data_IF_965694142197
#
_entry.id   IF_965694142197
#
_cell.length_a   1.000
_cell.length_b   1.000
_cell.length_c   1.000
_cell.angle_alpha   90.00
_cell.angle_beta   90.00
_cell.angle_gamma   90.00
#
_symmetry.space_group_name_H-M   'P 1'
#
loop_
_entity.id
_entity.type
_entity.pdbx_description
1 polymer ?
#
# COMPACT_ATOMS: atom_id res chain seq x y z
N UNK A 1 16.35 -22.95 15.99
CA UNK A 1 17.66 -22.04 15.69
C UNK A 1 18.30 -21.04 17.18
N UNK A 2 18.88 -21.91 17.92
CA UNK A 2 19.49 -21.10 19.22
C UNK A 2 19.88 -19.76 18.81
N UNK A 3 19.20 -18.78 18.75
CA UNK A 3 20.10 -17.19 18.93
C UNK A 3 20.73 -17.24 19.94
N UNK A 4 21.95 -17.14 19.37
CA UNK A 4 22.80 -16.36 20.47
C UNK A 4 23.28 -15.34 20.64
N UNK A 5 22.79 -14.52 21.51
CA UNK A 5 22.87 -13.26 21.58
C UNK A 5 23.75 -13.00 22.34
N UNK A 6 24.77 -12.13 20.71
CA UNK A 6 26.07 -11.77 21.24
C UNK A 6 26.34 -10.34 22.62
N UNK A 7 26.63 -10.97 24.00
CA UNK A 7 27.18 -9.77 24.85
C UNK A 7 28.21 -9.44 24.43
N UNK A 8 28.61 -8.06 23.86
CA UNK A 8 29.61 -7.08 23.70
C UNK A 8 29.30 -6.08 24.38
N UNK A 9 29.49 -5.68 25.38
CA UNK A 9 28.93 -4.24 26.97
C UNK A 9 30.15 -4.01 26.31
N UNK A 10 29.54 -2.03 25.45
CA UNK A 10 29.65 -1.12 25.21
C UNK A 10 28.29 -0.41 25.39
N UNK A 11 28.06 0.47 25.76
CA UNK A 11 26.79 1.32 26.53
C UNK A 11 26.16 2.01 25.06
N UNK A 12 25.60 1.23 24.09
CA UNK A 12 24.67 0.90 23.39
C UNK A 12 23.45 0.92 23.68
N UNK A 13 22.54 1.28 23.37
CA UNK A 13 20.66 1.34 23.53
C UNK A 13 20.70 -0.39 22.84
N UNK A 14 20.35 -1.06 23.74
CA UNK A 14 19.41 -2.13 23.24
C UNK A 14 18.42 -2.72 22.64
N UNK A 15 17.82 -1.53 22.08
CA UNK A 15 16.74 -0.58 21.47
C UNK A 15 16.90 -1.09 19.41
N UNK A 16 17.72 -1.82 19.15
CA UNK A 16 17.65 -2.43 17.49
C UNK A 16 18.27 -3.71 17.40
N UNK A 17 17.49 -4.71 16.98
CA UNK A 17 17.62 -6.49 16.73
C UNK A 17 18.43 -6.74 15.39
N UNK A 18 19.14 -7.58 15.01
CA UNK A 18 19.39 -7.84 14.10
C UNK A 18 19.56 -8.90 13.89
N UNK A 19 19.23 -9.90 12.56
CA UNK A 19 19.07 -11.06 12.27
C UNK A 19 20.20 -11.50 12.16
N UNK A 20 21.74 -11.21 12.10
CA UNK A 20 22.92 -11.14 12.17
C UNK A 20 23.37 -10.23 12.57
N UNK A 21 25.20 -10.41 12.25
CA UNK A 21 26.14 -9.64 12.62
C UNK A 21 26.24 -8.80 11.27
N UNK A 22 26.54 -9.21 9.81
CA UNK A 22 26.50 -8.68 8.87
C UNK A 22 24.95 -7.55 8.52
N UNK A 23 24.20 -8.05 8.73
CA UNK A 23 22.78 -7.07 9.43
C UNK A 23 22.71 -5.65 9.86
N UNK A 24 23.80 -6.03 11.19
CA UNK A 24 24.02 -5.01 12.10
C UNK A 24 25.30 -4.33 11.75
N UNK A 25 26.40 -4.54 11.05
CA UNK A 25 27.55 -4.31 10.33
C UNK A 25 26.88 -2.88 9.19
N UNK A 26 26.08 -3.95 8.03
CA UNK A 26 25.77 -2.92 7.04
C UNK A 26 24.41 -1.78 7.69
N UNK A 27 23.85 -2.22 8.20
CA UNK A 27 22.91 -1.10 9.19
C UNK A 27 24.16 0.06 9.55
N UNK A 28 24.83 -0.32 10.42
CA UNK A 28 25.53 1.02 11.03
C UNK A 28 25.86 1.39 9.71
N UNK A 29 26.89 0.96 8.66
CA UNK A 29 27.69 1.42 8.01
C UNK A 29 26.35 2.23 6.94
N UNK A 30 25.38 1.71 6.62
CA UNK A 30 24.69 2.75 5.85
C UNK A 30 23.85 3.78 6.09
N UNK A 31 23.65 4.06 7.72
CA UNK A 31 23.17 4.90 8.64
C UNK A 31 22.77 5.09 9.89
N UNK A 32 22.68 4.04 10.91
CA UNK A 32 22.33 3.92 11.84
C UNK A 32 23.32 4.48 12.46
N UNK A 33 24.81 4.75 12.78
CA UNK A 33 25.20 5.13 13.74
C UNK A 33 25.04 6.68 13.94
N UNK A 34 24.69 7.57 12.84
CA UNK A 34 23.60 8.93 13.39
C UNK A 34 22.13 9.23 13.80
N UNK A 35 21.74 7.84 13.78
CA UNK A 35 20.03 7.84 13.90
C UNK A 35 20.68 7.02 15.43
N UNK A 36 21.34 6.23 15.59
CA UNK A 36 21.40 6.05 17.10
C UNK A 36 21.77 6.44 18.15
N UNK A 37 22.00 7.16 18.37
CA UNK A 37 22.30 7.86 19.65
C UNK A 37 20.44 9.15 19.88
N UNK A 38 20.05 8.99 18.71
CA UNK A 38 18.97 9.51 18.76
C UNK A 38 17.65 8.97 19.35
N UNK A 39 17.53 7.42 18.84
CA UNK A 39 16.75 7.14 19.37
C UNK A 39 15.80 6.90 20.67
N UNK A 40 16.49 6.89 21.67
CA UNK A 40 16.25 6.54 23.25
C UNK A 40 15.48 7.82 23.27
N UNK A 41 15.82 9.53 23.03
CA UNK A 41 15.46 10.67 23.49
C UNK A 41 13.99 10.70 22.22
N UNK A 42 14.45 10.60 20.65
CA UNK A 42 12.95 10.43 19.98
C UNK A 42 11.57 9.55 20.22
N UNK A 43 12.16 8.30 20.83
CA UNK A 43 11.13 7.75 21.59
C UNK A 43 10.21 8.38 22.45
N UNK A 44 11.03 8.66 23.83
CA UNK A 44 10.16 9.48 24.56
C UNK A 44 9.67 11.10 24.01
N UNK A 45 10.20 11.74 23.13
CA UNK A 45 9.28 12.23 22.73
C UNK A 45 8.61 12.35 21.34
N UNK A 46 7.52 10.82 21.47
CA UNK A 46 6.40 10.15 20.61
C UNK A 46 6.46 11.01 19.17
N UNK A 47 7.49 10.64 19.02
CA UNK A 47 7.34 11.46 17.28
C UNK A 47 6.34 10.98 16.04
N UNK A 48 6.74 9.22 16.42
CA UNK A 48 5.56 8.05 16.20
C UNK A 48 6.70 7.77 14.76
N UNK A 49 6.28 7.03 13.91
CA UNK A 49 7.05 6.19 13.05
C UNK A 49 7.07 7.37 11.66
N UNK A 50 6.35 8.24 11.39
CA UNK A 50 6.47 9.17 10.15
C UNK A 50 7.72 10.17 10.35
N UNK A 51 7.62 10.31 11.95
CA UNK A 51 8.66 11.35 12.59
C UNK A 51 10.11 10.53 12.27
N UNK A 52 10.28 9.30 12.41
CA UNK A 52 11.36 8.23 12.40
C UNK A 52 11.95 8.00 10.98
N UNK A 53 10.64 7.85 10.27
CA UNK A 53 11.08 7.77 8.42
C UNK A 53 11.17 9.34 7.87
N UNK A 54 11.17 10.38 8.17
CA UNK A 54 11.04 11.51 7.83
C UNK A 54 12.82 11.79 8.50
N UNK A 55 13.06 11.43 9.45
CA UNK A 55 14.76 11.58 9.89
C UNK A 55 15.35 10.63 8.99
N UNK A 56 14.60 9.42 8.66
CA UNK A 56 15.99 8.22 7.52
C UNK A 56 15.61 9.27 6.18
N UNK A 57 15.10 9.67 5.99
CA UNK A 57 14.88 10.41 5.06
C UNK A 57 15.57 11.22 4.58
N UNK A 58 16.15 12.30 5.90
CA UNK A 58 17.10 13.61 5.70
C UNK A 58 18.45 12.95 6.07
N UNK A 59 18.70 11.74 6.89
CA UNK A 59 19.99 11.00 7.12
C UNK A 59 20.59 11.05 5.38
N UNK A 60 19.73 9.76 4.85
CA UNK A 60 20.30 9.58 3.40
C UNK A 60 19.84 10.16 2.64
N UNK A 61 19.13 11.46 2.29
CA UNK A 61 19.63 12.32 1.13
C UNK A 61 20.67 13.71 1.53
N UNK A 62 21.33 13.26 2.94
CA UNK A 62 22.36 14.76 3.35
C UNK A 62 23.79 13.64 3.01
N UNK A 63 23.84 12.39 3.11
CA UNK A 63 24.76 11.68 3.28
C UNK A 63 25.04 11.30 1.59
N UNK A 64 25.92 11.68 1.70
CA UNK A 64 26.56 12.34 -0.25
C UNK A 64 26.15 13.08 -1.18
N UNK A 65 25.78 13.95 -1.14
CA UNK A 65 25.34 15.17 -1.82
C UNK A 65 25.10 16.58 -0.94
N UNK A 66 25.45 17.37 -1.47
CA UNK A 66 25.47 18.80 -1.88
C UNK A 66 23.78 19.15 -1.64
N UNK A 67 23.04 19.42 -0.27
CA UNK A 67 21.99 19.81 0.07
C UNK A 67 21.69 21.05 -0.69
N UNK A 68 21.94 21.81 -0.95
CA UNK A 68 22.12 23.49 -1.23
C UNK A 68 21.80 22.98 -2.84
N UNK A 69 23.06 22.57 -3.34
CA UNK A 69 22.87 22.39 -4.90
C UNK A 69 21.70 21.18 -5.57
N UNK A 70 21.25 20.33 -4.41
CA UNK A 70 19.89 19.29 -4.65
C UNK A 70 18.95 20.16 -4.76
N UNK A 71 18.73 20.65 -3.66
CA UNK A 71 17.42 21.65 -3.16
C UNK A 71 16.79 22.30 -4.71
N UNK A 72 18.50 23.17 -4.87
CA UNK A 72 18.03 24.40 -5.98
C UNK A 72 17.51 23.49 -7.66
N UNK A 73 18.25 22.27 -7.36
CA UNK A 73 17.71 21.32 -9.24
C UNK A 73 16.36 20.70 -8.99
N UNK A 74 15.88 20.83 -7.51
CA UNK A 74 14.49 20.32 -7.29
C UNK A 74 13.47 21.17 -7.65
N UNK A 75 13.84 22.17 -6.42
CA UNK A 75 13.04 23.45 -7.12
C UNK A 75 13.01 24.12 -8.09
N UNK A 76 13.98 23.97 -9.56
CA UNK A 76 13.77 24.44 -10.42
C UNK A 76 12.82 23.72 -11.68
N UNK A 77 12.36 22.48 -11.08
CA UNK A 77 11.34 21.35 -11.67
C UNK A 77 10.08 22.33 -11.16
N UNK A 78 10.18 23.27 -10.48
CA UNK A 78 8.58 23.74 -9.73
C UNK A 78 8.39 24.33 -10.87
N UNK A 79 9.43 25.17 -11.70
CA UNK A 79 8.49 26.28 -12.85
C UNK A 79 8.33 25.07 -14.42
N UNK A 80 8.54 23.90 -14.34
CA UNK A 80 7.61 23.05 -15.01
C UNK A 80 6.76 22.41 -14.95
N UNK A 81 5.80 21.66 -16.14
CA UNK A 81 4.35 20.88 -16.02
C UNK A 81 4.48 20.24 -14.67
N UNK A 82 3.42 20.35 -13.73
CA UNK A 82 2.76 20.03 -12.85
C UNK A 82 2.92 18.02 -12.92
N UNK A 83 2.67 18.09 -14.04
CA UNK A 83 2.99 16.32 -14.74
C UNK A 83 4.36 15.50 -13.96
N UNK A 84 5.29 16.52 -14.61
CA UNK A 84 6.99 16.48 -14.88
C UNK A 84 7.46 16.15 -13.42
N UNK A 85 7.07 17.03 -12.34
CA UNK A 85 7.40 16.47 -11.03
C UNK A 85 7.42 15.67 -10.25
N UNK A 86 9.23 15.59 -10.08
CA UNK A 86 10.12 14.23 -9.76
C UNK A 86 10.67 13.18 -10.57
N UNK A 87 10.21 13.45 -12.16
CA UNK A 87 11.08 12.99 -13.10
C UNK A 87 11.93 13.49 -13.38
N UNK A 88 13.12 12.91 -13.90
CA UNK A 88 14.41 13.49 -14.49
C UNK A 88 14.44 13.68 -15.75
N UNK A 89 15.76 14.61 -15.83
CA UNK A 89 15.41 15.43 -17.33
C UNK A 89 15.46 14.29 -18.41
N UNK A 90 15.90 12.84 -18.42
CA UNK A 90 15.02 11.83 -19.35
C UNK A 90 13.50 11.22 -19.53
N UNK A 91 12.94 12.08 -18.48
CA UNK A 91 12.13 11.69 -17.83
C UNK A 91 11.50 10.25 -17.61
N UNK A 92 12.28 9.98 -16.43
CA UNK A 92 12.32 8.63 -15.77
C UNK A 92 12.09 9.15 -14.43
N UNK A 93 10.60 8.70 -13.79
CA UNK A 93 10.57 8.61 -12.54
C UNK A 93 10.96 7.46 -11.51
N UNK A 94 11.98 8.05 -11.02
CA UNK A 94 12.77 6.77 -10.52
C UNK A 94 13.38 6.84 -9.00
N UNK A 95 12.53 5.36 -8.26
CA UNK A 95 12.27 5.30 -7.42
C UNK A 95 13.85 5.13 -6.44
N UNK A 96 14.90 4.89 -6.95
CA UNK A 96 16.22 5.39 -6.75
C UNK A 96 16.85 6.43 -5.74
N UNK A 97 16.46 7.88 -6.48
CA UNK A 97 16.58 9.13 -6.54
C UNK A 97 15.59 9.46 -5.39
N UNK A 98 16.04 10.71 -5.11
CA UNK A 98 15.02 11.74 -3.82
C UNK A 98 14.31 12.66 -4.57
N UNK A 99 14.41 12.75 -5.50
CA UNK A 99 13.46 13.91 -6.50
C UNK A 99 12.24 13.50 -6.70
N UNK A 100 11.82 12.10 -6.86
CA UNK A 100 10.38 11.39 -6.47
C UNK A 100 9.95 11.81 -5.30
N UNK A 101 10.45 11.53 -3.86
CA UNK A 101 10.11 11.62 -2.89
C UNK A 101 9.82 13.22 -2.32
N UNK A 102 10.62 14.04 -3.12
CA UNK A 102 10.84 15.27 -2.42
C UNK A 102 8.67 16.18 -2.43
N UNK A 103 8.52 15.76 -3.85
CA UNK A 103 7.55 16.11 -4.96
C UNK A 103 6.08 15.03 -4.73
N UNK A 104 6.29 14.68 -3.14
CA UNK A 104 4.83 13.90 -2.88
C UNK A 104 4.26 14.78 -2.04
N UNK A 105 2.87 14.62 -2.32
CA UNK A 105 1.60 15.61 -2.19
C UNK A 105 1.64 15.72 -0.50
N UNK A 106 1.94 17.35 -0.15
CA UNK A 106 1.65 17.50 1.75
C UNK A 106 0.28 18.10 1.99
N UNK A 107 -0.16 18.22 1.36
CA UNK A 107 -1.73 18.74 1.48
C UNK A 107 -1.39 20.26 2.25
N UNK A 108 -0.50 20.76 2.87
CA UNK A 108 -0.15 22.04 3.52
C UNK A 108 -1.73 22.89 3.76
N UNK A 109 -2.49 23.30 2.42
CA UNK A 109 -3.37 24.24 2.53
C UNK A 109 -4.58 23.83 2.95
N UNK A 110 -4.51 22.47 2.81
CA UNK A 110 -5.93 21.67 3.50
C UNK A 110 -5.79 21.09 5.25
N UNK A 111 -4.31 21.51 5.51
CA UNK A 111 -3.87 20.87 6.84
C UNK A 111 -4.47 22.25 7.54
N UNK A 112 -4.81 21.71 8.98
CA UNK A 112 -5.59 22.67 10.35
C UNK A 112 -3.75 23.53 10.88
N UNK A 113 -4.29 24.75 11.26
CA UNK A 113 -3.02 25.63 11.85
C UNK A 113 -2.47 24.65 13.24
N UNK A 114 -3.66 24.10 13.95
CA UNK A 114 -2.93 23.03 15.01
C UNK A 114 -2.00 22.17 14.58
N UNK A 115 -2.35 21.94 12.99
CA UNK A 115 -1.44 20.22 12.45
C UNK A 115 -0.56 20.59 12.35
N UNK A 116 -0.39 21.91 11.20
CA UNK A 116 1.07 22.51 10.94
C UNK A 116 2.20 23.00 11.82
N UNK A 117 1.28 23.28 13.63
CA UNK A 117 2.15 23.78 14.35
C UNK A 117 2.90 22.57 15.21
N UNK A 118 1.95 21.45 15.31
CA UNK A 118 2.34 20.34 15.65
C UNK A 118 3.44 19.41 15.14
N UNK A 119 3.44 19.93 13.39
CA UNK A 119 4.73 19.50 12.73
C UNK A 119 5.77 20.09 12.22
N UNK A 120 5.70 21.73 13.15
CA UNK A 120 6.53 22.20 12.71
C UNK A 120 7.47 22.52 14.34
N UNK A 121 6.95 21.74 15.40
CA UNK A 121 7.10 21.72 16.53
C UNK A 121 8.41 20.37 16.21
N UNK A 122 7.50 19.66 16.00
CA UNK A 122 8.48 18.08 15.67
C UNK A 122 10.02 18.23 14.95
N UNK A 123 9.51 18.59 13.63
CA UNK A 123 10.72 19.21 12.61
C UNK A 123 11.99 19.81 13.73
N UNK A 124 11.54 20.99 14.57
CA UNK A 124 12.59 21.76 15.33
C UNK A 124 12.97 21.17 16.26
N UNK A 125 12.20 19.91 17.04
CA UNK A 125 12.73 18.96 18.18
C UNK A 125 14.11 17.95 17.07
N UNK A 126 13.81 17.33 16.47
CA UNK A 126 14.29 16.71 15.49
C UNK A 126 15.54 17.27 14.65
N UNK A 127 15.32 18.44 14.89
CA UNK A 127 16.72 19.04 13.78
C UNK A 127 17.43 19.39 15.58
N UNK A 128 16.94 19.41 16.16
CA UNK A 128 17.65 19.99 17.69
C UNK A 128 18.53 19.13 17.88
N UNK A 129 17.96 17.76 18.24
CA UNK A 129 18.53 16.77 18.36
C UNK A 129 19.47 15.93 17.60
N UNK A 130 19.80 16.41 16.14
CA UNK A 130 20.31 15.92 15.42
C UNK A 130 21.78 17.00 15.38
N UNK A 131 21.59 18.01 15.80
CA UNK A 131 22.60 19.20 16.00
C UNK A 131 23.16 19.13 17.36
N UNK A 132 22.58 18.65 18.61
CA UNK A 132 23.34 19.17 19.92
C UNK A 132 23.47 17.21 20.04
N UNK A 133 23.31 16.28 19.06
CA UNK A 133 23.58 14.92 20.02
C UNK A 133 24.29 14.06 19.12
N UNK A 134 24.52 14.67 17.29
CA UNK A 134 25.29 13.83 16.52
C UNK A 134 26.28 14.65 15.79
N UNK A 135 27.39 14.43 15.39
CA UNK A 135 28.21 15.41 14.21
C UNK A 135 27.61 15.33 12.68
N UNK A 136 26.11 15.48 12.50
CA UNK A 136 25.83 15.54 11.48
C UNK A 136 26.03 16.94 10.28
N UNK A 137 25.63 17.65 12.05
CA UNK A 137 26.66 19.11 11.08
C UNK A 137 27.76 19.37 11.31
N UNK A 138 28.52 19.60 10.16
CA UNK A 138 29.94 19.68 10.87
C UNK A 138 30.06 21.07 11.01
N UNK A 139 31.22 21.20 12.81
CA UNK A 139 31.76 21.95 13.26
C UNK A 139 32.56 23.13 12.27
N UNK A 140 33.29 22.77 11.60
CA UNK A 140 34.41 23.54 10.34
C UNK A 140 33.85 23.96 9.73
N UNK A 141 32.57 24.18 9.28
CA UNK A 141 31.44 25.07 7.83
C UNK A 141 32.13 26.47 8.06
N UNK A 142 33.05 26.89 7.25
CA UNK A 142 33.87 27.94 7.32
C UNK A 142 33.08 29.29 7.09
N UNK A 143 31.90 29.91 7.15
CA UNK A 143 31.39 30.64 8.13
C UNK A 143 29.95 30.45 8.92
N UNK A 144 29.50 30.99 9.59
CA UNK A 144 28.61 30.87 11.14
C UNK A 144 27.27 30.73 9.90
N UNK A 145 27.57 31.61 9.14
CA UNK A 145 26.30 31.72 8.17
C UNK A 145 26.07 30.65 7.41
N UNK A 146 26.93 29.94 6.90
CA UNK A 146 26.94 28.66 5.74
C UNK A 146 26.04 27.53 7.12
N UNK A 147 26.55 27.01 7.97
CA UNK A 147 25.90 25.98 8.97
C UNK A 147 24.60 26.40 9.24
N UNK A 148 24.31 27.48 9.53
CA UNK A 148 22.69 28.20 9.88
C UNK A 148 21.92 27.85 8.41
N UNK A 149 22.25 28.20 7.01
CA UNK A 149 21.81 27.86 6.19
C UNK A 149 21.43 26.45 5.58
N UNK A 150 22.35 25.60 6.13
CA UNK A 150 22.14 24.42 6.08
C UNK A 150 21.16 23.79 7.29
N UNK A 151 21.03 24.52 8.47
CA UNK A 151 19.91 23.71 9.34
C UNK A 151 18.88 24.01 9.33
N UNK A 152 18.66 25.65 8.63
CA UNK A 152 17.22 25.74 8.06
C UNK A 152 16.65 24.85 7.12
N UNK A 153 17.76 24.49 5.66
CA UNK A 153 17.20 23.59 4.93
C UNK A 153 16.89 22.69 5.50
N UNK A 154 17.17 21.87 6.18
CA UNK A 154 17.25 20.80 7.03
C UNK A 154 15.94 20.14 7.45
N UNK A 155 15.06 21.79 8.58
CA UNK A 155 14.55 21.72 9.33
C UNK A 155 12.76 21.89 8.23
N UNK A 156 13.20 22.91 7.39
CA UNK A 156 12.26 23.05 5.97
C UNK A 156 12.32 21.25 5.64
N UNK A 157 13.01 20.66 5.06
CA UNK A 157 12.34 19.30 4.86
C UNK A 157 12.31 18.50 5.59
N UNK A 158 12.74 18.67 6.85
CA UNK A 158 11.95 17.79 7.84
C UNK A 158 10.46 18.32 7.82
N UNK A 159 10.04 19.35 8.10
CA UNK A 159 8.87 19.87 8.17
C UNK A 159 7.86 19.35 6.71
N UNK A 160 8.57 19.60 5.69
CA UNK A 160 8.21 18.90 4.52
C UNK A 160 7.46 17.83 4.55
N UNK A 161 9.03 16.57 4.64
CA UNK A 161 8.61 14.82 4.79
C UNK A 161 7.45 14.53 6.15
N UNK A 162 7.21 15.54 7.30
CA UNK A 162 6.36 15.22 8.03
C UNK A 162 4.82 15.83 7.79
N UNK A 163 5.14 16.37 6.41
CA UNK A 163 3.16 16.62 6.06
C UNK A 163 3.33 15.77 5.18
N UNK A 164 4.22 15.36 3.82
CA UNK A 164 3.83 14.31 2.95
C UNK A 164 3.66 13.25 3.22
N UNK A 165 4.57 12.41 4.42
CA UNK A 165 4.77 11.14 4.71
C UNK A 165 3.37 10.70 5.24
N UNK A 166 2.56 11.24 6.01
CA UNK A 166 1.10 10.91 6.67
C UNK A 166 0.13 10.24 5.30
N UNK A 167 0.43 10.89 4.00
CA UNK A 167 -0.61 10.34 2.80
C UNK A 167 0.11 9.60 1.71
N UNK A 168 1.29 9.17 1.89
CA UNK A 168 2.51 8.80 0.59
C UNK A 168 3.36 7.45 1.41
N UNK A 169 2.92 7.70 2.68
CA UNK A 169 4.41 6.66 3.22
C UNK A 169 3.23 5.03 3.56
N UNK A 170 4.25 3.69 2.91
CA UNK A 170 3.24 2.92 2.40
C UNK A 170 3.92 1.72 4.43
N UNK A 171 2.81 1.01 4.36
CA UNK A 171 2.78 0.02 5.77
C UNK A 171 3.61 -1.03 4.77
N UNK A 172 4.80 -1.53 5.55
CA UNK A 172 5.79 -2.93 5.31
C UNK A 172 4.93 -3.76 6.02
N UNK A 173 4.51 -4.71 6.12
CA UNK A 173 3.83 -6.07 6.50
C UNK A 173 4.42 -6.68 6.60
N UNK A 174 4.05 -7.94 7.43
CA UNK A 174 4.14 -9.56 7.39
C UNK A 174 3.02 -10.50 7.90
N UNK A 175 3.10 -11.22 7.31
CA UNK A 175 1.63 -12.13 7.43
C UNK A 175 2.30 -13.10 8.61
N UNK A 176 1.42 -12.93 9.76
CA UNK A 176 1.63 -13.91 11.00
C UNK A 176 0.80 -15.44 10.97
N UNK A 177 0.87 -16.35 11.07
CA UNK A 177 0.08 -17.18 11.89
C UNK A 177 -0.31 -17.20 13.35
N UNK A 178 -1.55 -16.98 13.79
CA UNK A 178 -1.86 -16.90 15.15
C UNK A 178 -2.73 -18.50 15.29
N UNK A 179 -2.37 -18.81 16.26
CA UNK A 179 -2.65 -19.93 17.31
C UNK A 179 -4.19 -19.27 17.46
N UNK A 180 -4.98 -20.01 17.12
CA UNK A 180 -6.76 -19.78 17.78
C UNK A 180 -6.77 -20.30 18.88
N UNK A 181 -6.68 -19.42 19.83
CA UNK A 181 -7.03 -19.92 21.50
C UNK A 181 -8.25 -20.97 22.02
N UNK A 182 -8.16 -22.22 21.91
CA UNK A 182 -9.15 -22.94 22.76
C UNK A 182 -10.73 -23.13 22.24
N UNK A 183 -10.61 -22.16 20.62
CA UNK A 183 -12.01 -22.50 19.68
C UNK A 183 -12.13 -23.64 18.98
N UNK A 184 -12.94 -24.61 18.89
CA UNK A 184 -13.38 -25.54 18.02
C UNK A 184 -13.01 -25.17 16.82
N UNK A 185 -11.98 -25.78 16.35
CA UNK A 185 -12.05 -26.50 14.47
C UNK A 185 -10.72 -26.79 14.24
N UNK A 186 -9.22 -26.14 14.96
CA UNK A 186 -7.75 -25.85 14.64
C UNK A 186 -7.29 -25.55 13.18
N UNK A 187 -8.03 -24.68 12.48
CA UNK A 187 -7.98 -24.19 11.58
C UNK A 187 -6.90 -22.77 11.91
N UNK A 188 -5.57 -22.61 11.25
CA UNK A 188 -5.00 -21.21 11.77
C UNK A 188 -5.71 -19.83 10.85
N UNK A 189 -5.60 -19.04 11.77
CA UNK A 189 -5.71 -17.71 11.31
C UNK A 189 -4.30 -17.39 10.87
N UNK A 190 -4.82 -16.77 9.88
CA UNK A 190 -3.68 -15.49 9.87
C UNK A 190 -3.82 -14.40 9.37
N UNK A 191 -2.89 -13.51 9.97
CA UNK A 191 -3.13 -12.08 10.14
C UNK A 191 -2.11 -11.19 9.55
N UNK A 192 -1.89 -9.82 8.89
CA UNK A 192 -1.22 -9.20 8.26
C UNK A 192 -1.42 -8.18 9.89
N UNK A 193 0.38 -8.25 9.78
CA UNK A 193 1.27 -7.27 11.12
C UNK A 193 1.90 -6.15 10.65
N UNK A 194 1.57 -4.80 10.40
CA UNK A 194 2.33 -3.88 10.40
C UNK A 194 4.08 -3.78 10.99
N UNK A 195 4.79 -3.94 10.49
CA UNK A 195 6.39 -4.34 11.29
C UNK A 195 7.04 -2.99 10.57
N UNK A 196 6.77 -2.07 9.83
CA UNK A 196 7.56 -1.20 9.60
C UNK A 196 6.71 -0.24 8.88
N UNK A 197 7.23 0.98 8.54
CA UNK A 197 6.76 1.97 7.19
C UNK A 197 7.93 2.38 6.44
N UNK A 198 7.78 2.45 4.81
CA UNK A 198 8.68 2.94 3.74
C UNK A 198 7.69 4.04 2.91
N UNK A 199 8.75 5.00 2.32
CA UNK A 199 8.44 6.22 1.15
C UNK A 199 8.51 5.09 -0.17
N UNK A 200 7.51 5.03 -0.92
CA UNK A 200 7.68 4.44 -1.95
C UNK A 200 7.15 5.10 -3.02
N UNK A 201 8.23 6.49 -4.02
CA UNK A 201 7.83 7.33 -4.61
C UNK A 201 6.81 6.25 -5.64
N UNK A 202 6.81 5.54 -6.21
CA UNK A 202 5.72 4.82 -7.83
C UNK A 202 4.24 4.96 -6.66
N UNK A 203 4.48 4.04 -6.21
CA UNK A 203 3.34 3.52 -5.18
C UNK A 203 2.17 4.76 -4.92
N UNK A 204 3.21 6.02 -4.38
CA UNK A 204 2.37 6.95 -3.90
C UNK A 204 1.96 7.71 -4.95
N UNK A 205 1.81 7.21 -6.53
CA UNK A 205 1.42 8.12 -7.45
C UNK A 205 0.15 6.86 -7.88
N UNK A 206 -0.17 6.21 -6.93
CA UNK A 206 -1.38 4.91 -6.82
C UNK A 206 -2.93 6.10 -6.31
N UNK A 207 -3.63 6.09 -7.44
CA UNK A 207 -4.96 6.71 -6.51
C UNK A 207 -5.64 5.72 -5.60
N UNK A 208 -6.35 6.41 -5.25
CA UNK A 208 -7.46 4.94 -4.39
C UNK A 208 -8.49 4.63 -5.20
N UNK A 209 -8.91 3.51 -4.71
CA UNK A 209 -10.61 3.04 -4.66
C UNK A 209 -10.88 2.06 -3.69
N UNK A 210 -12.23 2.39 -3.18
CA UNK A 210 -12.65 1.31 -2.36
C UNK A 210 -12.94 -0.11 -2.55
N UNK A 211 -12.59 -0.07 -4.27
CA UNK A 211 -12.56 -1.49 -4.88
C UNK A 211 -11.64 -1.25 -5.44
N UNK A 212 -10.35 -1.77 -5.13
CA UNK A 212 -9.24 -1.56 -6.16
C UNK A 212 -8.99 -3.07 -6.89
N UNK A 213 -7.98 -2.17 -8.03
CA UNK A 213 -7.47 -3.42 -9.10
C UNK A 213 -6.42 -3.74 -9.02
N UNK A 214 -5.63 -3.57 -7.24
CA UNK A 214 -4.27 -3.72 -7.52
C UNK A 214 -4.34 -4.20 -5.96
N UNK A 215 -3.05 -4.83 -5.25
CA UNK A 215 -2.59 -5.48 -4.09
C UNK A 215 -1.28 -5.29 -3.83
N UNK A 216 -0.92 -4.93 -2.69
CA UNK A 216 0.35 -4.82 -2.25
C UNK A 216 0.90 -5.96 -0.98
N UNK A 217 1.73 -6.21 -1.40
CA UNK A 217 2.32 -7.06 -0.03
C UNK A 217 4.03 -6.79 -0.30
N UNK A 218 4.88 -6.78 1.10
CA UNK A 218 6.29 -6.98 1.19
C UNK A 218 7.22 -8.16 1.03
N UNK A 219 7.72 -8.18 0.30
CA UNK A 219 8.66 -9.15 -0.14
C UNK A 219 10.12 -9.15 0.42
N UNK A 220 10.96 -10.35 0.81
CA UNK A 220 12.49 -10.03 1.27
C UNK A 220 12.50 -8.95 2.33
N UNK A 221 11.87 -8.57 3.46
CA UNK A 221 11.73 -7.20 4.19
C UNK A 221 10.93 -6.26 3.51
N UNK A 222 11.59 -5.06 2.63
CA UNK A 222 11.32 -3.98 2.30
C UNK A 222 10.69 -3.80 0.69
N UNK A 223 10.74 -4.81 0.09
CA UNK A 223 10.55 -4.42 -1.22
C UNK A 223 8.80 -4.61 -1.25
N UNK A 224 8.33 -3.65 -1.32
CA UNK A 224 6.99 -3.62 -2.06
C UNK A 224 6.65 -4.33 -3.20
N UNK A 225 5.84 -5.15 -3.83
CA UNK A 225 5.29 -5.68 -4.79
C UNK A 225 3.71 -5.41 -5.07
N UNK A 226 3.33 -5.33 -6.05
CA UNK A 226 2.43 -4.02 -6.48
C UNK A 226 1.45 -5.56 -7.41
N UNK A 227 0.46 -6.00 -7.50
CA UNK A 227 -0.24 -7.15 -8.21
C UNK A 227 -1.69 -6.89 -8.79
N UNK A 228 -1.81 -7.02 -9.81
CA UNK A 228 -3.59 -7.21 -10.55
C UNK A 228 -4.24 -8.07 -9.48
N UNK A 229 -5.13 -8.00 -9.06
CA UNK A 229 -6.30 -8.28 -8.66
C UNK A 229 -7.66 -8.30 -9.10
N UNK A 230 -7.80 -7.81 -11.04
CA UNK A 230 -9.02 -7.63 -11.68
C UNK A 230 -8.55 -6.78 -12.86
N UNK A 231 -9.05 -7.55 -13.88
CA UNK A 231 -8.58 -6.96 -15.26
C UNK A 231 -8.27 -5.67 -15.44
N UNK A 232 -7.12 -4.93 -16.27
CA UNK A 232 -6.71 -3.62 -15.84
C UNK A 232 -7.03 -3.44 -17.77
N UNK A 233 -7.34 -2.93 -18.12
CA UNK A 233 -7.01 -2.35 -19.76
C UNK A 233 -6.51 -1.64 -19.76
N UNK A 234 -5.94 -1.10 -21.01
CA UNK A 234 -5.03 -0.59 -21.52
C UNK A 234 -5.71 0.92 -21.66
N UNK A 235 -5.02 1.91 -20.99
CA UNK A 235 -5.49 3.00 -20.64
C UNK A 235 -6.37 3.16 -19.19
N UNK A 236 -6.44 2.28 -18.47
CA UNK A 236 -7.18 2.54 -17.13
C UNK A 236 -6.35 2.98 -16.23
N UNK A 237 -6.67 3.40 -14.76
CA UNK A 237 -5.54 3.84 -13.83
C UNK A 237 -5.78 2.63 -13.04
N UNK A 238 -4.36 2.09 -12.54
CA UNK A 238 -4.23 1.59 -11.50
C UNK A 238 -4.63 1.81 -10.32
N UNK A 239 -5.80 1.29 -9.42
CA UNK A 239 -6.31 1.48 -8.02
C UNK A 239 -5.81 1.19 -7.03
N UNK A 240 -5.20 1.66 -6.04
CA UNK A 240 -5.15 1.09 -5.02
C UNK A 240 -6.34 1.31 -3.85
N UNK A 241 -6.04 0.62 -2.55
CA UNK A 241 -6.52 1.00 -1.77
C UNK A 241 -5.98 1.17 -0.12
N UNK A 242 -6.39 2.29 -0.15
CA UNK A 242 -5.77 3.41 1.04
C UNK A 242 -6.79 3.08 2.91
N UNK A 243 -6.74 1.50 2.75
CA UNK A 243 -7.34 0.83 4.07
C UNK A 243 -9.02 1.19 4.39
N UNK A 244 -9.78 1.53 3.42
CA UNK A 244 -11.35 1.74 3.24
C UNK A 244 -11.68 1.00 2.56
N UNK A 245 -12.43 -0.33 2.23
CA UNK A 245 -13.09 -1.42 1.76
C UNK A 245 -14.44 -1.25 1.51
N UNK A 246 -15.08 -1.45 0.37
CA UNK A 246 -16.69 -1.53 -0.03
C UNK A 246 -17.38 -2.21 1.27
N UNK A 247 -16.48 -3.90 0.82
CA UNK A 247 -17.58 -4.91 1.65
C UNK A 247 -16.99 -4.99 2.97
N UNK A 248 -16.28 -3.83 3.85
CA UNK A 248 -15.96 -3.65 5.37
C UNK A 248 -15.98 -2.91 5.91
N UNK A 249 -16.33 -1.60 5.28
CA UNK A 249 -16.85 -0.42 6.03
C UNK A 249 -18.32 0.23 4.89
N UNK A 250 -19.09 0.47 5.51
CA UNK A 250 -20.02 1.62 4.71
C UNK A 250 -19.46 3.06 3.97
N UNK A 251 -20.37 3.72 3.28
CA UNK A 251 -19.77 4.81 2.61
C UNK A 251 -19.75 5.70 2.98
N UNK A 252 -20.38 6.22 4.46
CA UNK A 252 -20.37 7.51 5.11
C UNK A 252 -18.75 6.93 6.01
N UNK A 253 -18.59 5.88 6.52
CA UNK A 253 -17.45 5.41 7.06
C UNK A 253 -16.10 5.63 6.37
N UNK A 254 -15.61 5.00 5.09
CA UNK A 254 -15.51 5.45 4.38
C UNK A 254 -14.83 6.63 3.67
N UNK A 255 -15.98 7.59 3.44
CA UNK A 255 -15.58 8.81 2.70
C UNK A 255 -15.15 9.71 4.09
N UNK A 256 -15.41 9.90 5.49
CA UNK A 256 -15.22 10.50 6.41
C UNK A 256 -13.65 10.46 6.46
N UNK A 257 -13.29 8.92 6.48
CA UNK A 257 -11.78 8.57 7.40
C UNK A 257 -10.92 8.95 5.97
N UNK A 258 -10.64 9.03 4.41
CA UNK A 258 -10.44 9.40 3.54
C UNK A 258 -10.03 10.61 3.56
N UNK A 259 -11.35 11.53 3.49
CA UNK A 259 -11.37 12.74 4.06
C UNK A 259 -10.35 13.70 5.29
N UNK A 260 -10.68 12.33 6.02
CA UNK A 260 -9.62 13.44 7.10
C UNK A 260 -7.68 13.16 7.12
N UNK A 261 -7.87 11.39 6.26
CA UNK A 261 -6.46 11.47 6.59
C UNK A 261 -5.67 11.86 4.78
N UNK A 262 -6.54 12.14 3.69
CA UNK A 262 -5.86 12.53 2.51
C UNK A 262 -6.80 13.20 1.78
N UNK A 263 -7.80 14.55 2.59
CA UNK A 263 -8.01 15.54 2.43
C UNK A 263 -8.96 15.08 0.27
N UNK A 264 -9.39 13.88 0.27
CA UNK A 264 -10.63 14.10 -0.77
C UNK A 264 -11.67 13.37 -0.38
N UNK A 265 -12.60 13.45 -0.70
CA UNK A 265 -13.70 12.74 -1.12
C UNK A 265 -14.06 11.37 -2.21
N UNK A 266 -13.75 10.40 -1.66
CA UNK A 266 -13.95 9.24 -2.93
C UNK A 266 -15.66 9.10 -3.76
N UNK A 267 -14.34 9.31 -5.18
CA UNK A 267 -16.03 9.21 -6.09
C UNK A 267 -15.82 7.82 -7.08
N UNK A 268 -15.03 7.20 -6.56
CA UNK A 268 -15.14 5.36 -7.15
C UNK A 268 -16.84 4.96 -7.09
N UNK A 269 -16.40 4.19 -8.33
CA UNK A 269 -17.93 3.10 -8.29
C UNK A 269 -18.94 2.63 -7.12
N UNK A 270 -17.91 2.26 -6.24
CA UNK A 270 -18.43 1.63 -4.77
C UNK A 270 -18.94 2.85 -4.29
N UNK A 271 -18.46 3.66 -3.95
CA UNK A 271 -18.95 5.29 -3.28
C UNK A 271 -20.14 5.79 -3.83
N UNK A 272 -20.21 6.01 -5.31
CA UNK A 272 -21.22 6.42 -6.54
C UNK A 272 -22.25 5.70 -6.43
N UNK A 273 -22.32 4.49 -6.55
CA UNK A 273 -23.19 3.52 -6.30
C UNK A 273 -23.52 2.79 -5.04
N UNK A 274 -23.35 2.99 -3.82
CA UNK A 274 -23.59 3.09 -2.63
C UNK A 274 -23.28 1.28 -2.51
N UNK A 275 -22.39 0.59 -2.98
CA UNK A 275 -22.19 -0.74 -3.00
C UNK A 275 -22.38 -1.05 -1.20
N UNK A 276 -23.13 -2.06 -1.08
CA UNK A 276 -23.36 -2.57 0.05
C UNK A 276 -21.98 -3.02 0.82
N UNK A 277 -22.08 -3.78 2.41
CA UNK A 277 -20.65 -4.41 2.79
C UNK A 277 -21.15 -5.63 2.52
N UNK A 278 -20.30 -6.49 2.94
CA UNK A 278 -20.15 -7.90 2.58
C UNK A 278 -21.05 -9.03 2.79
N UNK A 279 -22.05 -8.77 3.96
CA UNK A 279 -22.91 -9.57 4.38
C UNK A 279 -24.51 -9.50 3.48
N UNK A 280 -24.37 -7.91 2.90
CA UNK A 280 -25.34 -8.07 1.92
C UNK A 280 -25.09 -7.70 0.73
N UNK A 281 -24.01 -8.51 0.20
CA UNK A 281 -23.64 -8.78 -1.30
C UNK A 281 -24.18 -10.11 -2.09
N UNK A 282 -25.21 -9.54 -2.75
CA UNK A 282 -25.88 -11.17 -3.49
C UNK A 282 -25.23 -12.20 -4.32
N UNK A 283 -25.53 -13.25 -3.82
CA UNK A 283 -25.06 -14.71 -3.62
C UNK A 283 -26.14 -15.40 -4.70
N UNK A 284 -27.12 -14.88 -5.25
CA UNK A 284 -27.73 -16.27 -5.73
C UNK A 284 -28.31 -14.96 -7.16
N UNK A 285 -28.97 -15.53 -8.20
CA UNK A 285 -29.57 -14.96 -9.19
C UNK A 285 -28.37 -13.67 -9.86
N UNK A 286 -27.26 -14.12 -10.12
CA UNK A 286 -26.70 -12.75 -10.87
C UNK A 286 -27.23 -12.55 -11.78
N UNK A 287 -26.62 -11.01 -11.77
CA UNK A 287 -26.70 -10.40 -12.93
C UNK A 287 -26.11 -10.24 -14.57
N UNK A 288 -26.71 -10.95 -15.37
CA UNK A 288 -25.91 -11.43 -16.51
C UNK A 288 -25.36 -10.00 -17.30
N UNK A 289 -24.10 -9.97 -18.09
CA UNK A 289 -23.44 -8.55 -19.14
C UNK A 289 -23.04 -9.04 -20.28
N UNK A 290 -23.92 -7.88 -20.91
CA UNK A 290 -23.19 -8.51 -22.50
C UNK A 290 -21.71 -8.15 -23.14
N UNK A 291 -21.45 -9.47 -23.51
CA UNK A 291 -19.95 -9.68 -23.71
C UNK A 291 -19.23 -8.21 -24.87
N UNK A 292 -20.22 -7.42 -25.32
CA UNK A 292 -19.70 -6.22 -26.31
C UNK A 292 -20.06 -4.76 -25.91
N UNK A 293 -20.98 -4.81 -25.24
CA UNK A 293 -21.61 -3.45 -24.75
C UNK A 293 -21.51 -3.34 -23.16
N UNK A 294 -21.54 -4.54 -22.50
CA UNK A 294 -22.00 -4.72 -21.15
C UNK A 294 -22.86 -4.06 -20.52
N UNK A 295 -23.91 -3.95 -20.75
CA UNK A 295 -25.36 -3.58 -20.70
C UNK A 295 -25.85 -4.97 -20.13
N UNK A 296 -26.81 -4.94 -19.03
CA UNK A 296 -27.65 -6.34 -18.55
C UNK A 296 -28.51 -6.76 -19.37
N UNK A 297 -28.32 -8.20 -19.58
CA UNK A 297 -28.93 -9.36 -20.23
C UNK A 297 -30.27 -9.57 -19.74
N UNK A 298 -31.14 -9.27 -20.28
CA UNK A 298 -32.92 -9.94 -19.60
C UNK A 298 -32.98 -11.33 -19.82
N UNK A 299 -32.32 -11.78 -18.98
CA UNK A 299 -32.21 -13.35 -18.45
C UNK A 299 -33.34 -13.24 -17.78
N UNK A 300 -34.40 -14.42 -17.98
CA UNK A 300 -35.37 -15.07 -16.94
C UNK A 300 -34.59 -16.19 -16.04
N UNK A 301 -34.27 -15.80 -15.11
CA UNK A 301 -34.09 -17.01 -14.11
C UNK A 301 -34.82 -18.37 -14.14
N UNK A 302 -36.26 -18.17 -14.25
CA UNK A 302 -37.41 -19.52 -14.03
C UNK A 302 -37.75 -20.02 -15.31
N UNK A 303 -37.65 -19.91 -16.93
CA UNK A 303 -37.71 -20.50 -17.95
C UNK A 303 -37.09 -21.73 -18.11
N UNK A 304 -38.33 -22.96 -17.92
CA UNK A 304 -37.04 -24.10 -17.65
C UNK A 304 -36.41 -24.70 -19.48
N UNK A 305 -36.96 -23.62 -20.36
CA UNK A 305 -36.12 -24.28 -21.42
C UNK A 305 -34.66 -23.64 -21.39
N UNK A 306 -33.62 -24.03 -20.98
CA UNK A 306 -32.00 -23.81 -21.15
C UNK A 306 -31.77 -24.03 -22.54
N UNK A 307 -32.64 -23.21 -23.12
CA UNK A 307 -32.02 -23.36 -24.89
C UNK A 307 -31.92 -21.98 -25.46
N UNK A 308 -32.23 -20.74 -24.47
CA UNK A 308 -32.56 -19.49 -25.32
C UNK A 308 -30.82 -18.68 -25.17
N UNK A 309 -30.89 -18.89 -26.95
CA UNK A 309 -29.55 -17.51 -27.12
C UNK A 309 -30.66 -15.97 -26.75
N UNK A 310 -29.92 -15.22 -26.25
CA UNK A 310 -30.38 -14.13 -25.77
C UNK A 310 -29.72 -13.13 -26.29
N UNK A 311 -30.43 -11.94 -27.00
CA UNK A 311 -30.23 -10.69 -27.80
C UNK A 311 -29.82 -9.51 -26.66
N UNK A 312 -28.68 -9.08 -27.26
CA UNK A 312 -28.79 -8.02 -25.87
C UNK A 312 -29.35 -6.69 -26.61
N UNK A 313 -30.61 -5.95 -25.65
CA UNK A 313 -31.26 -5.23 -26.06
C UNK A 313 -30.80 -3.53 -26.30
N UNK A 314 -29.40 -3.58 -26.27
CA UNK A 314 -29.06 -2.13 -26.35
C UNK A 314 -27.65 -2.40 -27.82
N UNK A 315 -27.21 -3.41 -28.38
CA UNK A 315 -25.75 -3.55 -29.44
C UNK A 315 -26.62 -5.09 -30.37
N UNK A 316 -27.61 -5.59 -29.80
CA UNK A 316 -28.40 -6.70 -30.47
C UNK A 316 -27.02 -8.28 -31.02
N UNK A 317 -26.22 -7.99 -30.03
CA UNK A 317 -25.31 -8.64 -30.00
C UNK A 317 -26.44 -9.87 -29.45
N UNK A 318 -25.82 -11.10 -29.76
CA UNK A 318 -26.18 -12.25 -29.24
C UNK A 318 -25.37 -13.62 -28.30
N UNK A 319 -26.28 -14.02 -27.36
CA UNK A 319 -25.86 -14.49 -26.51
C UNK A 319 -25.82 -16.13 -26.22
N UNK A 320 -25.26 -16.72 -26.24
CA UNK A 320 -25.75 -18.60 -25.71
C UNK A 320 -25.80 -18.55 -24.31
N UNK A 321 -27.26 -18.18 -24.01
CA UNK A 321 -27.24 -18.25 -22.20
C UNK A 321 -26.85 -19.84 -21.73
N UNK A 322 -27.43 -20.69 -21.78
CA UNK A 322 -26.69 -22.27 -21.53
C UNK A 322 -25.34 -22.24 -21.91
N UNK A 323 -24.41 -22.17 -22.74
CA UNK A 323 -23.41 -22.54 -22.88
C UNK A 323 -22.50 -21.44 -21.82
N UNK A 324 -23.08 -19.77 -21.49
CA UNK A 324 -21.92 -18.89 -20.65
C UNK A 324 -22.80 -20.04 -19.01
N UNK A 325 -23.81 -20.08 -18.69
CA UNK A 325 -24.30 -20.16 -17.64
C UNK A 325 -23.69 -21.90 -17.14
N UNK A 326 -22.97 -22.59 -18.28
CA UNK A 326 -22.55 -23.54 -17.67
C UNK A 326 -21.14 -23.44 -17.42
N UNK A 327 -20.45 -22.80 -18.05
CA UNK A 327 -19.34 -22.63 -17.91
C UNK A 327 -18.95 -21.84 -16.79
N UNK A 328 -19.94 -20.83 -16.03
CA UNK A 328 -19.98 -19.97 -14.79
C UNK A 328 -20.12 -21.23 -13.74
N UNK A 329 -21.16 -21.78 -14.17
CA UNK A 329 -21.10 -22.72 -12.68
C UNK A 329 -20.32 -23.98 -12.80
N UNK A 330 -19.54 -24.54 -13.47
CA UNK A 330 -18.29 -25.34 -13.45
C UNK A 330 -17.14 -24.38 -13.02
N UNK A 331 -16.99 -23.43 -13.61
CA UNK A 331 -15.81 -22.68 -12.61
C UNK A 331 -15.88 -22.27 -11.23
N UNK A 332 -17.33 -21.99 -10.76
CA UNK A 332 -17.80 -21.78 -9.69
C UNK A 332 -17.66 -22.47 -8.58
N UNK A 333 -17.62 -24.20 -9.14
CA UNK A 333 -17.52 -25.44 -8.60
C UNK A 333 -16.34 -25.49 -8.29
N UNK A 334 -15.35 -25.51 -9.21
CA UNK A 334 -13.86 -25.60 -9.48
C UNK A 334 -13.58 -24.46 -7.96
N UNK A 335 -13.54 -22.76 -8.48
CA UNK A 335 -13.58 -22.00 -6.93
C UNK A 335 -13.90 -22.24 -5.71
N UNK A 336 -14.71 -23.18 -5.23
CA UNK A 336 -15.69 -23.38 -4.69
C UNK A 336 -14.75 -24.66 -3.50
N UNK A 337 -13.62 -25.74 -4.82
CA UNK A 337 -13.13 -26.76 -4.30
C UNK A 337 -11.43 -26.10 -4.19
N UNK A 338 -10.94 -25.18 -4.73
CA UNK A 338 -10.21 -24.36 -4.51
C UNK A 338 -9.83 -23.67 -3.41
N UNK A 339 -10.99 -22.69 -2.92
CA UNK A 339 -10.93 -22.22 -1.64
C UNK A 339 -10.87 -22.99 -0.39
N UNK A 340 -11.62 -23.83 -0.65
CA UNK A 340 -11.03 -25.03 0.73
C UNK A 340 -9.98 -25.58 1.49
N UNK A 341 -8.97 -25.27 -0.22
CA UNK A 341 -7.30 -25.31 0.09
C UNK A 341 -6.74 -23.82 0.39
N UNK A 342 -6.86 -23.20 0.38
CA UNK A 342 -6.50 -21.85 0.88
C UNK A 342 -7.04 -22.13 2.18
N UNK A 343 -8.43 -21.80 2.96
CA UNK A 343 -8.93 -21.97 3.58
C UNK A 343 -8.04 -22.87 5.08
N UNK A 344 -7.44 -24.27 4.62
CA UNK A 344 -7.40 -25.40 5.42
C UNK A 344 -5.68 -25.22 5.12
N UNK A 345 -5.07 -23.82 4.92
CA UNK A 345 -3.73 -23.64 4.80
C UNK A 345 -2.93 -24.55 4.08
N UNK A 346 -3.55 -25.63 3.23
CA UNK A 346 -2.63 -26.69 2.49
C UNK A 346 -2.68 -26.79 1.27
N UNK A 347 -2.28 -25.26 0.90
CA UNK A 347 -2.07 -25.18 -0.64
C UNK A 347 -0.59 -25.62 -0.84
N UNK A 348 -0.64 -26.55 -1.49
CA UNK A 348 1.40 -26.71 -2.00
C UNK A 348 1.63 -26.08 -3.16
N UNK A 349 0.90 -25.27 -3.65
CA UNK A 349 1.19 -24.17 -4.71
C UNK A 349 0.72 -23.10 -4.56
N UNK A 350 1.16 -21.95 -4.04
CA UNK A 350 0.17 -20.73 -3.66
C UNK A 350 -0.62 -19.95 -5.32
N UNK A 351 1.29 -20.22 -5.93
CA UNK A 351 0.62 -19.17 -7.29
C UNK A 351 0.19 -19.78 -8.35
N UNK A 352 0.02 -21.32 -8.11
CA UNK A 352 -0.78 -22.11 -9.32
C UNK A 352 -2.09 -21.66 -8.78
N UNK A 353 -2.93 -21.60 -7.64
CA UNK A 353 -3.91 -21.37 -7.20
C UNK A 353 -4.18 -20.15 -7.12
N UNK A 354 -3.27 -19.41 -6.94
CA UNK A 354 -3.49 -17.46 -7.24
C UNK A 354 -4.09 -17.63 -8.82
N UNK A 355 -3.18 -18.51 -9.60
CA UNK A 355 -3.61 -18.50 -11.33
C UNK A 355 -4.85 -18.90 -11.49
N UNK A 356 -5.57 -20.03 -11.14
CA UNK A 356 -6.45 -20.64 -11.09
C UNK A 356 -7.94 -19.77 -10.61
N UNK A 357 -7.75 -18.71 -9.86
CA UNK A 357 -8.82 -17.98 -9.26
C UNK A 357 -8.57 -16.30 -9.94
N UNK A 358 -7.49 -16.33 -10.59
CA UNK A 358 -7.55 -15.46 -11.89
C UNK A 358 -8.36 -15.35 -12.93
N UNK A 359 -7.78 -16.61 -13.30
CA UNK A 359 -9.12 -17.64 -14.74
C UNK A 359 -10.42 -17.44 -14.08
N UNK A 360 -10.92 -17.69 -12.86
CA UNK A 360 -12.27 -17.63 -12.84
C UNK A 360 -12.76 -16.02 -11.92
N UNK A 361 -11.89 -15.57 -12.27
CA UNK A 361 -12.59 -13.75 -11.53
C UNK A 361 -12.33 -13.47 -13.27
N UNK A 362 -11.48 -13.50 -14.05
CA UNK A 362 -12.05 -13.20 -15.43
C UNK A 362 -13.67 -13.47 -16.11
N UNK A 363 -13.60 -14.54 -15.68
CA UNK A 363 -14.75 -15.26 -16.20
C UNK A 363 -15.82 -14.34 -15.55
N UNK A 364 -15.96 -14.73 -14.01
CA UNK A 364 -16.82 -13.31 -13.40
C UNK A 364 -16.94 -12.08 -13.97
N UNK A 365 -16.03 -11.33 -14.22
CA UNK A 365 -15.63 -10.06 -14.55
C UNK A 365 -16.28 -9.53 -16.43
N UNK A 366 -16.07 -10.50 -16.77
CA UNK A 366 -16.84 -10.93 -18.49
C UNK A 366 -18.27 -10.82 -18.16
N UNK A 367 -19.00 -11.94 -17.60
CA UNK A 367 -20.34 -12.14 -17.59
C UNK A 367 -21.19 -11.70 -16.62
N UNK A 368 -20.43 -11.26 -15.31
CA UNK A 368 -21.39 -10.83 -14.12
C UNK A 368 -21.47 -9.30 -13.67
N UNK A 369 -22.48 -8.79 -13.38
CA UNK A 369 -22.67 -7.46 -13.18
C UNK A 369 -22.33 -6.98 -11.71
N UNK A 370 -21.33 -6.57 -11.04
CA UNK A 370 -20.60 -5.88 -10.15
C UNK A 370 -21.55 -5.29 -8.75
N UNK A 371 -21.42 -4.94 -7.64
CA UNK A 371 -20.75 -6.13 -6.70
C UNK A 371 -21.50 -7.70 -6.55
N UNK A 372 -20.54 -8.72 -6.19
CA UNK A 372 -21.35 -9.52 -6.46
C UNK A 372 -20.21 -10.83 -5.11
N UNK A 373 -20.69 -11.55 -4.64
CA UNK A 373 -20.53 -12.18 -3.09
C UNK A 373 -19.15 -12.84 -3.83
N UNK A 374 -19.29 -13.60 -4.75
CA UNK A 374 -18.13 -14.72 -5.56
C UNK A 374 -17.34 -13.68 -5.76
N UNK A 375 -17.24 -12.76 -6.49
CA UNK A 375 -16.27 -11.62 -7.36
C UNK A 375 -15.19 -11.69 -5.94
N UNK A 376 -16.29 -11.13 -5.25
CA UNK A 376 -15.20 -10.37 -3.78
C UNK A 376 -14.66 -11.62 -3.29
N UNK A 377 -14.86 -12.72 -3.31
CA UNK A 377 -14.69 -13.79 -2.52
C UNK A 377 -13.03 -14.37 -3.43
N UNK A 378 -13.43 -14.12 -4.54
CA UNK A 378 -11.94 -14.62 -5.59
C UNK A 378 -11.26 -13.12 -5.21
N UNK A 379 -11.44 -12.08 -5.37
CA UNK A 379 -9.80 -11.64 -4.78
C UNK A 379 -9.50 -11.30 -3.56
N UNK A 380 -10.15 -11.91 -2.52
CA UNK A 380 -9.56 -12.49 -1.22
C UNK A 380 -8.83 -13.29 -1.52
N UNK A 381 -8.92 -14.43 -1.76
CA UNK A 381 -8.35 -15.74 -2.11
C UNK A 381 -7.42 -15.24 -2.87
N UNK A 382 -7.17 -14.60 -3.91
CA UNK A 382 -6.15 -13.93 -4.80
C UNK A 382 -5.20 -13.43 -4.19
N UNK A 383 -5.59 -12.86 -3.14
CA UNK A 383 -4.81 -11.79 -1.74
C UNK A 383 -3.98 -12.67 -1.26
N UNK A 384 -4.96 -13.76 -0.54
CA UNK A 384 -4.37 -14.85 0.72
C UNK A 384 -2.97 -15.79 -0.50
N UNK A 385 -3.23 -16.03 -1.56
CA UNK A 385 -2.16 -16.75 -2.42
C UNK A 385 -1.39 -16.03 -2.80
N UNK A 386 -1.11 -14.30 -2.71
CA UNK A 386 -0.03 -13.70 -3.05
C UNK A 386 0.92 -13.60 -1.43
N UNK A 387 0.33 -13.29 -0.21
CA UNK A 387 0.38 -12.74 0.99
C UNK A 387 1.19 -14.36 1.31
N UNK A 388 0.54 -14.95 0.96
CA UNK A 388 0.88 -16.38 1.70
C UNK A 388 2.87 -16.92 1.12
N UNK A 389 2.91 -16.08 0.00
CA UNK A 389 4.32 -15.99 -0.78
C UNK A 389 5.60 -14.76 -0.70
N UNK A 390 4.60 -13.76 0.00
CA UNK A 390 5.34 -12.80 0.60
C UNK A 390 6.14 -12.86 1.75
N UNK A 391 6.51 -11.60 2.57
CA UNK A 391 7.14 -11.64 3.68
C UNK A 391 5.68 -12.76 4.80
N UNK A 392 6.39 -13.56 5.07
CA UNK A 392 5.49 -14.86 5.80
C UNK A 392 6.41 -15.77 6.99
N UNK A 393 6.15 -15.14 8.32
CA UNK A 393 6.33 -15.78 9.42
C UNK A 393 5.58 -17.43 9.70
N UNK A 394 6.29 -18.03 9.17
CA UNK A 394 5.86 -19.67 9.46
C UNK A 394 5.85 -20.67 10.62
N UNK A 395 6.75 -20.10 11.61
CA UNK A 395 7.24 -20.63 12.56
C UNK A 395 6.41 -20.69 13.94
#
# INVERSE_FOLDING_TARGET
MNFKISYNISVFLTQVMYCSEECRTSSWINNHYIDCPLLGVLQKLEIGKMGFLALRIIIKVCKGQNLASLLKSVEDESRGSERNKGFNNNGTYSSSNYRPIYWLVENTEKRSVGDLFRRAVMAACILNCLETMTDFFPIDATSSSESSHQKLLVGGLLLRHLQNLPCNAHEVSELVRIEAGNDKEGVPIWKSIEIGAAAYAMLSLLNHSCDPNVVRHSYQGDTAVLRAISLVAKGEQVLDNYGYHYALHDRAERRSHLEMQYYFTCRCTACTEDWPEYSLLPDTNPTYLCTRCRHNLPVQVNDPRRSKVITCTYCSEPHNMPDIINKIEKSSEEFSQNLKLVMSGKGCCWEELAQKFICHLQLLEKFIQRPWKEYNNCQEAIKQCFAMTSNCYRY
#
